data_IF_462514902848
#
_entry.id   IF_462514902848
#
_cell.length_a   1.000
_cell.length_b   1.000
_cell.length_c   1.000
_cell.angle_alpha   90.00
_cell.angle_beta   90.00
_cell.angle_gamma   90.00
#
_symmetry.space_group_name_H-M   'P 1'
#
loop_
_entity.id
_entity.type
_entity.pdbx_description
1 polymer ?
#
# COMPACT_ATOMS: atom_id res chain seq x y z
N UNK A 1 -0.86 -14.78 -8.16
CA UNK A 1 -2.29 -13.80 -8.04
C UNK A 1 -1.18 -12.38 -7.28
N UNK A 2 -1.83 -11.06 -7.48
CA UNK A 2 -1.72 -9.72 -7.50
C UNK A 2 -2.43 -9.55 -5.94
N UNK A 3 -0.83 -9.36 -5.40
CA UNK A 3 -1.35 -8.39 -3.90
C UNK A 3 -0.96 -6.97 -3.85
N UNK A 4 -1.81 -6.55 -3.76
CA UNK A 4 -2.15 -4.44 -3.98
C UNK A 4 -1.70 -4.46 -2.35
N UNK A 5 -0.68 -3.74 -1.91
CA UNK A 5 -0.15 -3.21 -0.85
C UNK A 5 -0.73 -1.59 -0.48
N UNK A 6 -1.61 -1.45 0.43
CA UNK A 6 -2.17 0.07 0.61
C UNK A 6 -1.34 0.17 2.29
N UNK A 7 -0.79 1.04 2.38
CA UNK A 7 -0.58 1.65 3.50
C UNK A 7 -1.69 2.84 3.57
N UNK A 8 -2.75 1.87 4.57
CA UNK A 8 -3.90 2.45 4.73
C UNK A 8 -3.64 3.04 6.22
N UNK A 9 -3.44 4.11 6.71
CA UNK A 9 -3.76 4.63 8.31
C UNK A 9 -5.04 4.86 8.26
N UNK A 10 -5.72 3.65 8.91
CA UNK A 10 -7.49 3.59 9.16
C UNK A 10 -7.83 4.54 10.29
N UNK A 11 -7.05 5.81 10.47
CA UNK A 11 -7.41 6.82 11.71
C UNK A 11 -8.42 7.54 10.56
N UNK A 12 -9.48 7.38 10.10
CA UNK A 12 -10.68 7.99 9.60
C UNK A 12 -10.25 9.19 8.44
N UNK A 13 -10.93 8.07 7.44
CA UNK A 13 -10.60 8.98 6.24
C UNK A 13 -12.02 9.69 6.09
N UNK A 14 -11.74 11.22 6.75
CA UNK A 14 -12.57 11.81 7.04
C UNK A 14 -12.89 12.69 5.58
N UNK A 15 -12.55 12.57 4.43
CA UNK A 15 -12.72 12.79 2.96
C UNK A 15 -13.48 11.90 2.40
N UNK A 16 -13.73 10.47 2.61
CA UNK A 16 -14.76 9.70 1.85
C UNK A 16 -15.82 9.19 2.40
N UNK A 17 -16.93 8.98 1.68
CA UNK A 17 -17.82 8.52 2.00
C UNK A 17 -18.07 6.96 2.56
N UNK A 18 -18.06 6.42 4.19
CA UNK A 18 -17.96 5.01 4.60
C UNK A 18 -18.71 3.72 3.65
N UNK A 19 -19.43 4.45 3.21
CA UNK A 19 -20.55 3.52 2.72
C UNK A 19 -20.04 3.00 1.65
N UNK A 20 -19.58 4.07 0.81
CA UNK A 20 -18.84 3.80 -0.63
C UNK A 20 -17.29 3.02 -0.71
N UNK A 21 -16.60 2.83 0.56
CA UNK A 21 -15.44 2.37 0.94
C UNK A 21 -15.58 0.82 1.21
N UNK A 22 -17.19 0.55 1.98
CA UNK A 22 -17.21 -0.75 2.06
C UNK A 22 -17.59 -1.73 1.26
N UNK A 23 -18.44 -1.04 0.17
CA UNK A 23 -18.95 -1.77 -0.78
C UNK A 23 -17.50 -2.26 -1.68
N UNK A 24 -16.61 -0.72 -1.88
CA UNK A 24 -15.24 -1.25 -2.60
C UNK A 24 -14.43 -2.60 -1.85
N UNK A 25 -14.38 -2.43 -0.68
CA UNK A 25 -13.72 -3.48 0.32
C UNK A 25 -14.56 -4.64 -0.43
N UNK A 26 -16.09 -5.01 0.04
CA UNK A 26 -16.94 -6.11 -0.45
C UNK A 26 -16.55 -7.00 -2.34
N UNK A 27 -16.18 -5.64 -2.89
CA UNK A 27 -16.43 -5.90 -4.42
C UNK A 27 -15.13 -6.93 -4.64
N UNK A 28 -13.97 -5.91 -4.05
CA UNK A 28 -12.63 -6.25 -4.28
C UNK A 28 -12.49 -7.81 -3.74
N UNK A 29 -13.15 -8.28 -2.78
CA UNK A 29 -12.89 -9.60 -1.85
C UNK A 29 -13.46 -10.41 -3.43
N UNK A 30 -14.77 -10.66 -3.68
CA UNK A 30 -15.07 -10.84 -4.51
C UNK A 30 -15.19 -10.99 -5.72
N UNK A 31 -13.81 -10.40 -6.34
CA UNK A 31 -13.37 -10.80 -7.06
C UNK A 31 -11.82 -11.21 -6.72
N UNK A 32 -11.38 -11.34 -5.88
CA UNK A 32 -10.16 -12.25 -5.03
C UNK A 32 -9.47 -11.32 -4.81
N UNK A 33 -9.59 -9.82 -4.57
CA UNK A 33 -8.19 -8.94 -4.41
C UNK A 33 -8.61 -9.25 -2.72
N UNK A 34 -7.27 -9.40 -2.22
CA UNK A 34 -7.35 -9.24 -0.61
C UNK A 34 -6.67 -7.81 -0.29
N UNK A 35 -7.24 -7.41 0.93
CA UNK A 35 -6.73 -5.98 1.31
C UNK A 35 -6.63 -6.19 2.71
N UNK A 36 -5.39 -5.89 3.21
CA UNK A 36 -4.63 -5.63 4.50
C UNK A 36 -4.79 -4.62 5.04
N UNK A 37 -5.38 -4.07 6.08
CA UNK A 37 -5.86 -3.11 6.78
C UNK A 37 -4.85 -2.98 7.65
N UNK A 38 -4.44 -1.64 8.51
CA UNK A 38 -4.03 -1.39 9.89
C UNK A 38 -2.59 -2.10 9.30
N UNK A 39 -1.86 -2.55 8.36
CA UNK A 39 -0.40 -2.98 8.05
C UNK A 39 0.26 -1.36 7.64
N UNK A 40 1.57 -1.46 8.12
CA UNK A 40 2.56 -0.62 7.47
C UNK A 40 3.55 -1.76 6.90
N UNK A 41 4.19 -1.71 5.74
CA UNK A 41 4.87 -1.78 4.94
C UNK A 41 6.26 -1.24 6.01
N UNK A 42 7.36 -2.34 5.95
CA UNK A 42 8.35 -1.82 6.89
C UNK A 42 9.42 -1.73 6.19
N UNK A 43 9.68 -3.55 5.40
CA UNK A 43 10.16 -3.91 4.50
C UNK A 43 9.87 -4.64 3.48
N UNK A 44 10.92 -4.09 1.73
CA UNK A 44 10.45 -5.80 1.19
C UNK A 44 11.95 -5.52 0.55
N UNK A 45 12.02 -7.05 1.00
CA UNK A 45 13.11 -7.51 0.44
C UNK A 45 12.74 -8.52 -0.86
N UNK A 46 14.05 -8.99 -1.56
CA UNK A 46 14.19 -9.84 -2.90
C UNK A 46 15.09 -10.58 -3.03
N UNK A 47 14.29 -11.96 -2.80
CA UNK A 47 15.40 -13.26 -2.81
C UNK A 47 14.96 -14.29 -4.06
N UNK A 48 15.72 -14.78 -4.54
CA UNK A 48 15.26 -15.62 -6.09
C UNK A 48 14.20 -15.39 -6.60
N UNK A 49 14.36 -14.50 -6.96
CA UNK A 49 13.31 -14.20 -8.35
C UNK A 49 11.97 -13.88 -7.69
N UNK A 50 12.43 -13.71 -6.40
CA UNK A 50 10.54 -13.40 -5.51
C UNK A 50 10.95 -12.22 -4.22
N UNK A 51 9.37 -11.71 -4.43
CA UNK A 51 10.05 -10.67 -3.35
C UNK A 51 8.96 -11.02 -1.83
N UNK A 52 9.51 -10.71 -0.35
CA UNK A 52 9.06 -10.68 0.84
C UNK A 52 9.13 -9.39 1.33
N UNK A 53 7.53 -8.98 1.38
CA UNK A 53 6.88 -7.83 1.85
C UNK A 53 6.50 -8.48 3.30
N UNK A 54 7.39 -7.32 4.27
CA UNK A 54 6.89 -7.04 5.84
C UNK A 54 6.75 -6.41 6.21
N UNK A 55 5.26 -6.76 6.54
CA UNK A 55 4.46 -5.67 7.30
C UNK A 55 3.98 -5.88 8.76
N UNK A 56 4.07 -4.49 9.69
CA UNK A 56 3.45 -4.57 10.72
C UNK A 56 2.11 -4.45 10.91
N UNK A 57 1.21 -4.96 11.76
CA UNK A 57 0.01 -4.64 12.23
C UNK A 57 0.25 -4.48 13.84
N UNK A 58 0.23 -3.69 15.04
CA UNK A 58 0.43 -3.41 15.79
C UNK A 58 1.88 -4.35 16.34
N UNK A 59 1.87 -4.98 17.17
CA UNK A 59 3.21 -6.00 17.26
C UNK A 59 3.90 -6.79 16.74
N UNK A 60 2.47 -7.35 16.05
CA UNK A 60 3.00 -8.72 15.04
C UNK A 60 3.44 -8.87 13.39
N UNK A 61 4.09 -9.28 13.06
CA UNK A 61 4.83 -9.33 11.58
C UNK A 61 4.45 -10.22 11.06
N UNK A 62 3.86 -9.65 9.75
CA UNK A 62 3.22 -10.68 8.77
C UNK A 62 3.94 -10.64 7.44
N UNK A 63 4.94 -11.48 7.22
CA UNK A 63 5.64 -11.77 5.81
C UNK A 63 4.75 -12.40 4.79
N UNK A 64 4.56 -11.57 3.48
CA UNK A 64 4.00 -11.59 2.59
C UNK A 64 5.02 -11.93 1.31
N UNK A 65 4.33 -13.01 0.69
CA UNK A 65 5.54 -13.23 -0.51
C UNK A 65 4.75 -13.04 -2.00
N UNK A 66 5.45 -12.30 -2.94
CA UNK A 66 4.79 -11.99 -3.90
C UNK A 66 5.57 -11.90 -5.33
N UNK A 67 5.17 -12.22 -6.69
CA UNK A 67 6.41 -12.36 -7.59
C UNK A 67 6.27 -10.73 -8.41
N UNK A 68 5.54 -9.76 -7.56
CA UNK A 68 5.93 -8.65 -8.22
C UNK A 68 5.44 -7.83 -7.33
N UNK A 69 5.53 -6.45 -6.90
CA UNK A 69 5.06 -5.43 -5.45
C UNK A 69 5.26 -4.23 -6.47
N UNK A 70 4.26 -3.75 -6.17
CA UNK A 70 3.59 -2.04 -6.99
C UNK A 70 3.56 -1.19 -5.16
N UNK A 71 4.28 -0.25 -6.05
CA UNK A 71 4.14 0.83 -4.73
C UNK A 71 3.09 2.15 -5.23
N UNK A 72 1.86 1.77 -4.43
CA UNK A 72 1.21 2.95 -4.40
C UNK A 72 0.92 3.60 -3.68
N UNK A 73 1.72 4.00 -2.56
CA UNK A 73 1.27 4.89 -1.77
C UNK A 73 0.92 6.35 -1.68
N UNK A 74 0.93 6.91 -2.82
CA UNK A 74 0.61 8.60 -3.61
C UNK A 74 2.05 8.87 -4.23
N UNK A 75 1.82 9.95 -4.10
CA UNK A 75 3.08 10.67 -4.76
C UNK A 75 3.34 12.15 -4.29
N UNK A 76 4.99 11.99 -3.59
CA UNK A 76 5.56 13.46 -3.30
C UNK A 76 5.41 14.88 -4.95
N UNK A 77 5.30 16.08 -4.18
CA UNK A 77 5.68 16.72 -4.80
C UNK A 77 7.32 16.99 -5.53
N UNK A 78 7.08 17.39 -6.71
CA UNK A 78 8.56 17.35 -7.29
C UNK A 78 9.76 18.61 -6.66
N UNK A 79 10.12 18.60 -5.86
CA UNK A 79 10.46 19.90 -5.47
C UNK A 79 12.49 19.81 -5.75
N UNK A 80 12.59 19.11 -6.25
CA UNK A 80 14.26 19.13 -6.85
C UNK A 80 14.22 19.63 -8.10
N UNK A 81 13.67 20.93 -8.35
CA UNK A 81 13.86 21.42 -9.52
C UNK A 81 14.64 23.13 -9.13
N UNK A 82 15.61 23.06 -10.03
CA UNK A 82 16.57 23.83 -9.96
C UNK A 82 16.45 25.08 -10.18
N UNK A 83 15.22 25.96 -9.06
CA UNK A 83 14.45 27.14 -9.42
C UNK A 83 15.38 28.46 -9.10
N UNK A 84 16.78 27.96 -8.40
CA UNK A 84 17.84 28.78 -8.52
C UNK A 84 18.51 29.18 -9.97
N UNK A 85 18.46 28.07 -10.49
CA UNK A 85 19.23 28.96 -12.12
C UNK A 85 18.09 29.56 -12.91
N UNK A 86 16.89 30.09 -12.61
CA UNK A 86 16.43 31.12 -13.31
C UNK A 86 16.20 30.84 -15.12
N UNK A 87 15.53 31.34 -15.45
CA UNK A 87 15.15 31.15 -17.29
C UNK A 87 16.31 31.84 -17.79
#
# INVERSE_FOLDING_TARGET
MLKLYYKFNFAQNQNFDIDLVDILLEKSKEIGIQVHLQHSVESIEKEQGKFHVYARKKEDITRFEADIVIHGAGRGPALDMNLEKGI
#
